data_IF_080284840761
#
_entry.id   IF_080284840761
#
_cell.length_a   1.000
_cell.length_b   1.000
_cell.length_c   1.000
_cell.angle_alpha   90.00
_cell.angle_beta   90.00
_cell.angle_gamma   90.00
#
_symmetry.space_group_name_H-M   'P 1'
#
loop_
_entity.id
_entity.type
_entity.pdbx_description
1 polymer ?
#
# COMPACT_ATOMS: atom_id res chain seq x y z
N UNK A 1 17.68 -13.38 -31.82
CA UNK A 1 16.46 -13.39 -31.26
C UNK A 1 16.86 -11.80 -30.94
N UNK A 2 15.53 -11.26 -31.81
CA UNK A 2 15.09 -10.42 -32.20
C UNK A 2 14.25 -9.43 -31.24
N UNK A 3 14.80 -8.34 -31.03
CA UNK A 3 14.51 -7.17 -30.08
C UNK A 3 12.50 -6.60 -30.20
N UNK A 4 12.71 -7.28 -30.97
CA UNK A 4 10.94 -6.79 -31.39
C UNK A 4 10.05 -7.55 -31.01
N UNK A 5 10.30 -8.83 -31.17
CA UNK A 5 9.26 -10.28 -30.03
C UNK A 5 9.49 -9.94 -28.27
N UNK A 6 10.64 -9.08 -27.78
CA UNK A 6 10.95 -8.78 -26.59
C UNK A 6 10.08 -7.80 -26.21
N UNK A 7 9.59 -6.64 -27.11
CA UNK A 7 8.65 -5.87 -27.04
C UNK A 7 7.28 -5.72 -27.12
N UNK A 8 7.30 -6.56 -27.99
CA UNK A 8 5.74 -7.31 -28.47
C UNK A 8 5.62 -8.43 -27.44
N UNK A 9 6.17 -8.63 -26.27
CA UNK A 9 5.59 -9.52 -25.05
C UNK A 9 5.58 -8.44 -23.96
N UNK A 10 6.30 -7.48 -23.87
CA UNK A 10 5.96 -6.69 -22.78
C UNK A 10 4.77 -5.47 -23.40
N UNK A 11 3.99 -5.56 -24.39
CA UNK A 11 2.83 -4.64 -24.14
C UNK A 11 1.89 -5.45 -24.01
N UNK A 12 1.87 -7.30 -24.59
CA UNK A 12 0.77 -7.54 -24.39
C UNK A 12 0.08 -8.52 -23.27
N UNK A 13 0.93 -8.14 -22.37
CA UNK A 13 0.98 -8.68 -21.13
C UNK A 13 -0.06 -7.52 -20.29
N UNK A 14 0.07 -6.70 -20.77
CA UNK A 14 -0.49 -4.85 -20.27
C UNK A 14 -1.87 -4.46 -20.58
N UNK A 15 -3.03 -5.91 -21.20
CA UNK A 15 -4.19 -5.37 -22.27
C UNK A 15 -4.74 -4.62 -21.43
N UNK A 16 -5.30 -4.98 -20.16
CA UNK A 16 -6.10 -3.88 -19.55
C UNK A 16 -5.49 -3.29 -18.27
N UNK A 17 -6.48 -1.86 -16.93
CA UNK A 17 -6.00 -1.11 -16.58
C UNK A 17 -5.67 -3.07 -15.47
N UNK A 18 -4.37 -2.17 -14.83
CA UNK A 18 -4.11 -3.52 -13.43
C UNK A 18 -5.05 -3.42 -12.71
N UNK A 19 -6.02 -4.46 -12.95
CA UNK A 19 -7.17 -4.65 -11.70
C UNK A 19 -6.48 -5.09 -10.25
N UNK A 20 -6.68 -4.51 -9.17
CA UNK A 20 -6.23 -4.60 -8.00
C UNK A 20 -5.93 -6.46 -7.72
N UNK A 21 -6.37 -6.99 -8.29
CA UNK A 21 -6.13 -8.22 -8.13
C UNK A 21 -4.76 -8.99 -8.87
N UNK A 22 -4.39 -8.17 -10.11
CA UNK A 22 -2.96 -8.59 -10.47
C UNK A 22 -1.80 -8.27 -9.26
N UNK A 23 -1.84 -7.07 -9.05
CA UNK A 23 -1.19 -6.69 -7.48
C UNK A 23 -1.01 -7.77 -6.39
N UNK A 24 -3.01 -8.45 -6.24
CA UNK A 24 -2.73 -8.97 -5.08
C UNK A 24 -2.06 -10.72 -5.63
N UNK A 25 -1.99 -11.02 -6.84
CA UNK A 25 -1.08 -12.30 -7.44
C UNK A 25 0.54 -12.57 -7.42
N UNK A 26 0.63 -11.07 -6.94
CA UNK A 26 2.66 -10.52 -6.31
C UNK A 26 2.27 -11.38 -4.96
N UNK A 27 1.07 -10.82 -4.36
CA UNK A 27 1.33 -10.99 -2.61
C UNK A 27 1.02 -12.64 -2.03
N UNK A 28 1.44 -13.50 -3.11
CA UNK A 28 1.42 -15.14 -1.96
C UNK A 28 2.35 -15.25 -1.08
N UNK A 29 2.94 -14.33 -0.88
CA UNK A 29 4.03 -14.42 1.06
C UNK A 29 3.18 -13.07 1.93
N UNK A 30 1.97 -13.72 2.66
CA UNK A 30 1.99 -13.25 3.74
C UNK A 30 2.53 -11.94 4.97
N UNK A 31 2.54 -10.59 3.75
CA UNK A 31 2.79 -9.58 4.30
C UNK A 31 2.16 -7.88 4.11
N UNK A 32 1.94 -7.07 4.69
CA UNK A 32 1.16 -6.26 4.36
C UNK A 32 1.35 -5.37 3.33
N UNK A 33 0.72 -4.79 2.68
CA UNK A 33 0.22 -4.02 1.27
C UNK A 33 -0.36 -2.80 1.56
N UNK A 34 0.38 -1.53 0.96
CA UNK A 34 -0.33 -0.52 0.69
C UNK A 34 -0.02 0.10 -0.95
N UNK A 35 -1.29 0.71 -1.34
CA UNK A 35 -1.11 1.08 -2.56
C UNK A 35 -1.25 2.81 -2.69
N UNK A 36 -0.87 3.36 -3.12
CA UNK A 36 -0.99 4.61 -3.21
C UNK A 36 -1.46 5.25 -4.75
N UNK A 37 -2.59 6.19 -4.44
CA UNK A 37 -2.56 6.81 -5.69
C UNK A 37 -1.63 8.59 -6.02
N UNK A 38 -0.43 8.41 -6.52
CA UNK A 38 0.13 9.87 -6.45
C UNK A 38 0.37 10.41 -7.84
N UNK A 39 0.24 12.09 -8.24
CA UNK A 39 -0.04 12.43 -8.98
C UNK A 39 1.68 11.83 -9.88
N UNK A 40 2.44 12.45 -11.18
CA UNK A 40 3.62 12.35 -11.75
C UNK A 40 4.49 13.53 -10.55
N UNK A 41 3.71 14.85 -11.17
CA UNK A 41 3.89 16.18 -10.15
C UNK A 41 4.76 15.87 -8.85
N UNK A 42 3.99 15.39 -7.88
CA UNK A 42 3.87 14.62 -7.02
C UNK A 42 4.38 13.70 -5.88
N UNK A 43 4.74 12.90 -7.03
CA UNK A 43 5.70 11.66 -7.04
C UNK A 43 7.18 11.93 -6.54
N UNK A 44 7.66 12.12 -5.51
CA UNK A 44 8.61 11.82 -4.51
C UNK A 44 9.28 10.32 -3.87
N UNK A 45 9.85 9.36 -4.50
CA UNK A 45 10.31 8.25 -3.75
C UNK A 45 10.51 8.72 -2.60
N UNK A 46 11.78 9.52 -2.37
CA UNK A 46 12.09 9.75 -1.25
C UNK A 46 11.56 10.00 0.15
N UNK A 47 10.24 10.69 -0.19
CA UNK A 47 9.58 11.00 0.44
C UNK A 47 8.42 9.99 1.03
N UNK A 48 7.91 9.12 0.38
CA UNK A 48 7.59 8.13 0.64
C UNK A 48 8.55 7.09 1.51
N UNK A 49 9.27 6.90 1.45
CA UNK A 49 10.77 5.66 1.98
C UNK A 49 10.82 6.74 3.34
N UNK A 50 11.38 7.81 3.71
CA UNK A 50 11.47 8.55 4.62
C UNK A 50 9.70 8.67 5.56
N UNK A 51 8.86 8.31 4.97
CA UNK A 51 7.47 7.89 5.58
C UNK A 51 7.42 6.96 6.51
N UNK A 52 7.78 5.46 5.95
CA UNK A 52 7.67 4.45 5.65
C UNK A 52 8.70 4.35 6.87
N UNK A 53 10.78 4.97 7.30
CA UNK A 53 11.47 4.50 7.84
C UNK A 53 11.24 4.85 9.01
N UNK A 54 10.53 6.64 9.12
CA UNK A 54 10.24 6.84 10.27
C UNK A 54 9.19 6.39 10.79
N UNK A 55 8.43 5.47 10.60
CA UNK A 55 7.80 4.60 11.57
C UNK A 55 8.36 3.16 11.49
N UNK A 56 9.43 3.33 11.28
CA UNK A 56 10.45 1.74 12.26
C UNK A 56 10.12 0.61 10.97
N UNK A 57 9.51 0.88 9.93
CA UNK A 57 9.50 -0.04 8.77
C UNK A 57 10.26 0.19 7.44
N UNK A 58 10.18 -1.16 6.89
CA UNK A 58 11.37 -1.40 5.54
C UNK A 58 10.25 -1.65 4.34
N UNK A 59 10.85 -0.72 3.30
CA UNK A 59 10.11 -1.24 2.17
C UNK A 59 10.56 -2.73 1.44
N UNK A 60 9.70 -4.02 1.43
CA UNK A 60 10.53 -4.41 1.00
C UNK A 60 10.38 -4.88 -0.61
N UNK A 61 9.44 -4.53 -1.07
CA UNK A 61 9.28 -4.67 -2.48
C UNK A 61 9.00 -3.09 -2.33
N UNK A 62 8.53 -2.24 -4.00
CA UNK A 62 8.03 -1.54 -4.55
C UNK A 62 8.40 -1.38 -6.10
N UNK A 63 6.70 -1.10 -6.39
CA UNK A 63 6.39 -1.29 -7.80
C UNK A 63 5.58 0.20 -8.64
N UNK A 64 6.16 0.99 -9.15
CA UNK A 64 5.20 1.98 -9.76
C UNK A 64 4.99 1.50 -11.33
N UNK A 65 3.37 1.61 -11.69
CA UNK A 65 3.08 1.91 -12.38
C UNK A 65 2.03 2.81 -13.00
N UNK A 66 2.18 4.05 -14.29
CA UNK A 66 1.69 4.70 -14.79
C UNK A 66 -0.23 4.00 -15.35
N UNK A 67 -0.85 5.17 -14.43
CA UNK A 67 -2.42 4.17 -15.02
C UNK A 67 -2.70 5.59 -16.11
N UNK A 68 -2.45 5.22 -17.38
CA UNK A 68 -2.81 6.13 -18.93
C UNK A 68 -4.19 6.57 -18.75
N UNK A 69 -4.75 6.08 -18.20
CA UNK A 69 -6.33 6.48 -18.29
C UNK A 69 -6.76 7.73 -17.32
N UNK A 70 -5.64 8.04 -16.40
CA UNK A 70 -5.98 9.26 -14.97
C UNK A 70 -4.72 10.22 -15.23
N UNK A 71 -3.96 9.84 -16.04
CA UNK A 71 -2.24 10.68 -15.11
C UNK A 71 -1.62 10.42 -14.13
N UNK A 72 -1.79 9.49 -13.69
CA UNK A 72 -1.59 8.95 -11.78
C UNK A 72 -0.50 7.83 -12.19
N UNK A 73 0.88 8.00 -11.15
CA UNK A 73 1.23 6.58 -10.85
C UNK A 73 0.49 5.69 -9.60
N UNK A 74 0.34 4.86 -9.64
CA UNK A 74 0.16 3.45 -8.88
C UNK A 74 1.28 3.45 -8.56
N UNK A 75 1.34 3.19 -6.43
CA UNK A 75 2.68 2.97 -5.85
C UNK A 75 2.39 1.47 -5.18
N UNK A 76 2.68 0.69 -5.19
CA UNK A 76 2.38 -0.67 -4.80
C UNK A 76 4.00 -0.70 -3.76
N UNK A 77 3.67 -0.64 -2.42
CA UNK A 77 4.56 -1.23 -1.02
C UNK A 77 4.08 -2.27 -0.25
N UNK A 78 5.27 -3.19 -0.11
CA UNK A 78 5.18 -4.38 0.55
C UNK A 78 6.40 -4.01 1.43
N UNK A 79 5.97 -4.30 2.80
CA UNK A 79 6.51 -4.08 3.79
C UNK A 79 6.62 -5.27 4.66
N UNK A 80 7.74 -5.41 5.60
CA UNK A 80 8.16 -6.10 6.63
C UNK A 80 7.06 -6.32 7.74
N UNK A 81 6.25 -5.32 8.01
CA UNK A 81 5.92 -5.25 9.40
C UNK A 81 4.11 -5.62 9.55
N UNK A 82 3.85 -6.09 10.01
CA UNK A 82 2.15 -6.72 10.64
C UNK A 82 1.09 -5.29 10.61
N UNK A 83 1.34 -4.53 11.00
CA UNK A 83 0.29 -3.59 11.78
C UNK A 83 1.42 -2.29 10.68
N UNK A 84 0.11 -1.88 9.61
CA UNK A 84 0.30 -0.52 8.93
C UNK A 84 -0.38 0.75 9.76
N UNK A 85 -0.88 0.63 10.59
CA UNK A 85 -2.02 1.63 11.16
C UNK A 85 -1.12 3.14 11.30
N UNK A 86 0.47 2.92 11.93
CA UNK A 86 1.29 3.98 11.86
C UNK A 86 1.40 4.96 10.41
N UNK A 87 1.79 3.86 9.71
CA UNK A 87 2.21 4.31 8.11
C UNK A 87 0.97 4.71 7.25
N UNK A 88 0.04 4.14 7.26
CA UNK A 88 -1.52 4.69 7.02
C UNK A 88 -1.39 6.20 7.37
N UNK A 89 -1.55 6.43 8.56
CA UNK A 89 -1.40 7.96 9.85
C UNK A 89 -0.40 8.77 8.98
N UNK A 90 0.80 8.15 8.81
CA UNK A 90 1.91 8.70 8.25
C UNK A 90 1.76 9.33 6.63
N UNK A 91 1.08 8.34 5.79
CA UNK A 91 0.44 8.61 4.61
C UNK A 91 -0.36 9.59 4.48
N UNK A 92 -1.63 9.94 5.38
CA UNK A 92 -2.60 10.59 5.41
C UNK A 92 -2.64 12.40 5.87
N UNK A 93 -1.46 12.07 6.61
CA UNK A 93 -0.41 13.67 7.16
C UNK A 93 -0.19 14.27 5.92
N UNK A 94 0.83 13.55 5.17
CA UNK A 94 1.40 13.85 4.03
C UNK A 94 0.33 14.39 2.83
N UNK A 95 -1.04 13.89 2.58
CA UNK A 95 -1.87 14.20 1.67
C UNK A 95 -1.42 13.14 0.84
N UNK A 96 -1.16 12.08 1.32
CA UNK A 96 -1.26 10.73 0.43
C UNK A 96 -2.27 10.38 -0.07
N UNK A 97 -2.81 9.92 -1.13
CA UNK A 97 -3.70 9.27 -1.60
C UNK A 97 -3.88 7.88 -1.47
N UNK A 98 -4.45 7.19 0.05
CA UNK A 98 -4.39 5.58 -0.01
C UNK A 98 -5.48 4.95 -1.15
N UNK A 99 -5.23 4.17 -1.43
CA UNK A 99 -6.20 3.47 -2.38
C UNK A 99 -6.93 2.52 -2.14
N UNK A 100 -5.90 1.49 -1.12
CA UNK A 100 -6.24 0.38 -0.83
C UNK A 100 -4.82 -0.28 -0.13
N UNK A 101 -5.21 -0.91 1.19
CA UNK A 101 -4.38 -1.51 1.80
C UNK A 101 -4.56 -2.84 2.34
N UNK A 102 -3.53 -3.84 2.90
CA UNK A 102 -4.12 -5.12 3.71
C UNK A 102 -3.09 -5.27 4.72
N UNK A 103 -3.62 -5.26 5.50
CA UNK A 103 -2.83 -5.37 7.07
C UNK A 103 -3.55 -6.55 7.59
N UNK A 104 -2.25 -7.40 8.01
CA UNK A 104 -2.65 -8.75 8.73
C UNK A 104 -3.23 -8.38 10.49
N UNK A 105 -3.13 -7.22 10.84
CA UNK A 105 -3.81 -7.11 12.52
C UNK A 105 -4.50 -5.97 12.35
N UNK A 106 -5.42 -5.32 11.29
CA UNK A 106 -6.15 -4.18 11.04
C UNK A 106 -7.67 -4.38 11.33
N UNK A 107 -7.70 -5.53 11.96
CA UNK A 107 -9.48 -5.89 12.72
C UNK A 107 -8.78 -4.75 14.34
N UNK A 108 -9.73 -4.12 14.48
CA UNK A 108 -10.03 -4.17 16.04
C UNK A 108 -9.57 -5.23 16.76
N UNK A 109 -9.21 -5.68 17.26
CA UNK A 109 -8.70 -7.39 17.87
C UNK A 109 -10.20 -6.99 19.28
N UNK A 110 -10.36 -8.22 18.65
CA UNK A 110 -12.00 -8.26 20.14
C UNK A 110 -11.30 -7.93 21.61
N UNK A 111 -10.01 -7.91 21.74
CA UNK A 111 -9.38 -7.31 23.12
C UNK A 111 -9.49 -5.61 23.11
N UNK A 112 -9.36 -5.32 22.27
CA UNK A 112 -9.44 -4.09 22.29
C UNK A 112 -10.79 -3.12 22.26
N UNK A 113 -11.78 -3.85 21.72
CA UNK A 113 -13.23 -3.68 22.21
C UNK A 113 -13.41 -3.90 23.44
N UNK A 114 -13.21 -4.95 24.00
CA UNK A 114 -13.23 -5.37 25.28
C UNK A 114 -12.52 -4.58 26.25
N UNK A 115 -11.42 -3.78 25.78
CA UNK A 115 -10.94 -3.13 27.24
C UNK A 115 -11.17 -1.58 27.20
N UNK A 116 -11.89 -1.41 25.96
CA UNK A 116 -12.70 0.08 25.63
C UNK A 116 -13.90 -0.31 26.76
N UNK A 117 -14.96 -1.23 26.25
CA UNK A 117 -16.04 -1.49 27.03
C UNK A 117 -15.87 -1.63 28.56
N UNK A 118 -14.49 -2.48 28.87
CA UNK A 118 -14.57 -2.55 30.76
C UNK A 118 -13.93 -1.03 30.92
N UNK A 119 -13.86 0.00 30.40
CA UNK A 119 -12.70 1.24 30.68
C UNK A 119 -14.45 1.85 30.82
N UNK A 120 -15.48 1.79 29.96
CA UNK A 120 -16.92 2.99 29.58
C UNK A 120 -16.96 2.44 31.11
N UNK A 121 -17.51 0.86 30.82
CA UNK A 121 -18.38 0.49 32.52
C UNK A 121 -17.48 0.74 34.00
N UNK A 122 -16.62 1.08 34.08
CA UNK A 122 -16.03 1.69 34.93
C UNK A 122 -16.22 3.71 35.32
N UNK A 123 -16.19 4.09 34.22
CA UNK A 123 -17.08 5.44 34.19
C UNK A 123 -18.30 5.89 34.22
N UNK A 124 -19.17 5.01 33.66
CA UNK A 124 -20.60 4.81 34.13
C UNK A 124 -20.97 4.46 35.76
N UNK A 125 -20.26 3.92 36.63
CA UNK A 125 -20.32 3.55 37.73
C UNK A 125 -20.36 4.66 38.65
#
# INVERSE_FOLDING_TARGET
>A
MSTKEFIKNQIARAGNPPTHEQFTELSESERSIIILEVKPEDYMLTEIARIVESNNAHVMALCVMPLSSREVFLVSLKFDVEDLTLILRGFERFDYKVIYYFSREGEVTDTQKERLAELLYYLEM
#
